data_IF_398305723704
#
_entry.id   IF_398305723704
#
_cell.length_a   1.000
_cell.length_b   1.000
_cell.length_c   1.000
_cell.angle_alpha   90.00
_cell.angle_beta   90.00
_cell.angle_gamma   90.00
#
_symmetry.space_group_name_H-M   'P 1'
#
loop_
_entity.id
_entity.type
_entity.pdbx_description
1 polymer ?
#
# COMPACT_ATOMS: atom_id res chain seq x y z
N UNK A 1 22.06 5.24 -17.56
CA UNK A 1 21.52 6.70 -17.69
C UNK A 1 21.22 6.76 -16.75
N UNK A 2 20.99 7.21 -15.83
CA UNK A 2 21.77 8.07 -14.98
C UNK A 2 21.72 8.03 -13.49
N UNK A 3 22.35 7.16 -12.90
CA UNK A 3 22.20 6.99 -11.41
C UNK A 3 22.72 8.02 -10.37
N UNK A 4 23.94 8.92 -11.24
CA UNK A 4 23.94 10.46 -10.48
C UNK A 4 23.35 11.25 -10.10
N UNK A 5 21.90 11.49 -11.16
CA UNK A 5 21.07 12.30 -10.97
C UNK A 5 19.78 11.91 -9.83
N UNK A 6 20.03 10.65 -8.90
CA UNK A 6 19.45 10.39 -8.37
C UNK A 6 19.72 10.48 -6.83
N UNK A 7 20.80 11.18 -6.68
CA UNK A 7 21.52 11.56 -5.78
C UNK A 7 21.46 12.97 -5.74
N UNK A 8 20.68 13.43 -4.68
CA UNK A 8 20.49 14.88 -4.57
C UNK A 8 20.67 15.93 -3.19
N UNK A 9 20.82 16.60 -2.75
CA UNK A 9 20.56 17.33 -1.18
C UNK A 9 19.82 16.46 -0.02
N UNK A 10 18.45 16.22 -0.46
CA UNK A 10 17.08 15.51 -0.04
C UNK A 10 17.52 14.17 0.15
N UNK A 11 18.56 13.16 -0.22
CA UNK A 11 18.92 12.09 -0.55
C UNK A 11 19.82 11.58 0.86
N UNK A 12 18.95 10.58 2.02
CA UNK A 12 19.20 10.41 3.34
C UNK A 12 20.67 9.37 3.00
N UNK A 13 21.51 9.74 3.91
CA UNK A 13 22.98 9.81 3.81
C UNK A 13 23.15 8.32 3.88
N UNK A 14 22.07 7.01 4.55
CA UNK A 14 22.19 6.02 4.47
C UNK A 14 22.08 5.54 3.05
N UNK A 15 21.53 6.35 1.95
CA UNK A 15 21.28 5.70 0.64
C UNK A 15 22.73 6.13 0.03
N UNK A 16 23.11 7.47 0.10
CA UNK A 16 24.71 7.64 -0.46
C UNK A 16 25.49 6.57 0.25
N UNK A 17 25.60 6.25 1.40
CA UNK A 17 26.63 5.57 1.83
C UNK A 17 26.48 3.76 1.58
N UNK A 18 25.17 3.57 0.84
CA UNK A 18 24.73 2.02 0.17
C UNK A 18 25.33 1.89 -1.19
N UNK A 19 25.02 3.28 -1.76
CA UNK A 19 25.15 3.78 -2.98
C UNK A 19 26.72 3.71 -3.19
N UNK A 20 27.77 4.35 -2.47
CA UNK A 20 29.23 4.37 -2.25
C UNK A 20 29.46 2.61 -2.11
N UNK A 21 29.02 2.18 -0.88
CA UNK A 21 29.62 0.78 -1.13
C UNK A 21 28.69 -0.39 -2.20
N UNK A 22 28.06 0.36 -3.33
CA UNK A 22 27.80 -0.82 -4.19
C UNK A 22 29.00 -0.49 -5.11
N UNK A 23 29.36 1.08 -5.59
CA UNK A 23 30.34 1.27 -6.52
C UNK A 23 31.56 0.10 -6.05
N UNK A 24 31.99 0.64 -4.59
CA UNK A 24 33.10 -0.30 -4.29
C UNK A 24 33.00 -1.86 -4.16
N UNK A 25 31.86 -2.71 -4.13
CA UNK A 25 31.52 -4.10 -4.41
C UNK A 25 31.42 -5.02 -2.88
N UNK A 26 31.40 -3.55 -1.76
CA UNK A 26 30.86 -3.87 -0.89
C UNK A 26 30.00 -4.11 -0.25
N UNK A 27 28.45 -3.99 -1.19
CA UNK A 27 27.30 -4.23 -0.88
C UNK A 27 27.22 -5.69 -0.72
N UNK A 28 26.42 -6.31 0.33
CA UNK A 28 25.75 -7.41 0.35
C UNK A 28 24.47 -7.60 -0.11
N UNK A 29 24.30 -8.31 -0.83
CA UNK A 29 22.88 -8.45 -1.07
C UNK A 29 22.34 -9.26 -0.64
N UNK A 30 21.18 -8.47 0.69
CA UNK A 30 20.55 -9.80 1.54
C UNK A 30 19.42 -10.28 0.81
N UNK A 31 19.73 -11.73 -0.51
CA UNK A 31 18.96 -12.39 -1.01
C UNK A 31 18.65 -13.44 0.05
N UNK A 32 17.72 -13.22 0.48
CA UNK A 32 17.91 -14.47 1.30
C UNK A 32 17.17 -15.95 0.64
N UNK A 33 16.16 -15.91 -0.26
CA UNK A 33 15.76 -17.25 -1.25
C UNK A 33 16.82 -17.44 -2.03
N UNK A 34 18.22 -17.00 -2.49
CA UNK A 34 19.64 -17.75 -2.46
C UNK A 34 20.06 -18.31 -1.63
N UNK A 35 20.73 -17.97 -0.40
CA UNK A 35 20.77 -18.56 0.88
C UNK A 35 20.19 -19.54 0.98
N UNK A 36 18.96 -19.96 1.05
CA UNK A 36 18.28 -20.63 1.25
C UNK A 36 17.95 -21.88 0.18
N UNK A 37 18.27 -21.35 -1.22
CA UNK A 37 18.18 -22.29 -2.04
C UNK A 37 19.57 -23.15 -2.11
N UNK A 38 20.87 -22.14 -2.03
CA UNK A 38 21.91 -22.66 -1.45
C UNK A 38 22.39 -23.77 -0.45
N UNK A 39 21.99 -23.76 0.43
CA UNK A 39 21.66 -24.00 1.87
C UNK A 39 20.81 -25.52 1.53
N UNK A 40 19.99 -25.75 1.08
CA UNK A 40 18.98 -26.86 0.79
C UNK A 40 19.75 -27.29 -1.09
N UNK A 41 20.11 -27.09 -1.59
CA UNK A 41 21.13 -27.46 -2.84
C UNK A 41 20.35 -27.31 -3.89
N UNK A 42 18.97 -26.64 -3.72
CA UNK A 42 18.20 -26.85 -5.15
C UNK A 42 17.78 -25.20 -5.37
N UNK A 43 17.73 -25.29 -6.98
CA UNK A 43 17.81 -24.27 -7.38
C UNK A 43 16.27 -22.96 -6.99
N UNK A 44 16.10 -21.87 -7.58
CA UNK A 44 15.83 -20.68 -6.97
C UNK A 44 13.82 -21.19 -7.55
N UNK A 45 13.90 -21.60 -8.81
CA UNK A 45 12.46 -22.02 -9.25
C UNK A 45 12.07 -23.32 -8.29
N UNK A 46 12.66 -23.97 -8.25
CA UNK A 46 12.27 -25.55 -7.20
C UNK A 46 12.08 -25.01 -5.95
N UNK A 47 12.77 -24.06 -5.29
CA UNK A 47 12.01 -23.49 -3.94
C UNK A 47 11.48 -22.78 -3.65
N UNK A 48 10.68 -21.66 -5.10
CA UNK A 48 9.70 -21.30 -5.67
C UNK A 48 8.43 -22.29 -5.53
N UNK A 49 8.34 -23.33 -6.18
CA UNK A 49 7.44 -24.84 -6.93
C UNK A 49 7.18 -25.15 -5.07
N UNK A 50 8.22 -25.47 -4.53
CA UNK A 50 8.00 -26.19 -3.07
C UNK A 50 7.51 -25.35 -1.93
N UNK A 51 7.99 -23.65 -2.10
CA UNK A 51 7.21 -22.80 -0.88
C UNK A 51 5.38 -22.33 -2.09
N UNK A 52 5.44 -22.89 -3.12
CA UNK A 52 3.94 -22.69 -4.08
C UNK A 52 3.20 -23.67 -3.16
N UNK A 53 3.76 -24.86 -3.60
CA UNK A 53 2.60 -26.32 -3.01
C UNK A 53 2.49 -26.07 -1.37
N UNK A 54 3.60 -25.69 -0.63
CA UNK A 54 3.25 -25.45 1.11
C UNK A 54 2.48 -24.56 1.06
N UNK A 55 3.02 -23.40 0.84
CA UNK A 55 1.73 -22.07 1.30
C UNK A 55 0.31 -22.02 0.76
N UNK A 56 0.35 -22.25 -1.00
CA UNK A 56 -1.06 -22.46 -1.24
C UNK A 56 -1.69 -23.63 -1.88
N UNK A 57 -1.37 -24.82 -1.14
CA UNK A 57 -2.04 -25.97 -1.13
C UNK A 57 -3.73 -26.28 -1.30
N UNK A 58 -4.44 -24.92 -0.86
CA UNK A 58 -5.52 -24.45 -0.84
C UNK A 58 -5.95 -23.83 -1.78
N UNK A 59 -5.94 -24.52 -3.43
CA UNK A 59 -6.48 -23.80 -4.49
C UNK A 59 -8.05 -24.26 -4.32
N UNK A 60 -9.05 -23.59 -3.51
CA UNK A 60 -10.05 -24.33 -3.55
C UNK A 60 -10.93 -23.46 -2.67
N UNK A 61 -12.11 -22.55 -3.84
CA UNK A 61 -13.18 -21.24 -3.93
C UNK A 61 -13.43 -21.25 -2.37
N UNK A 62 -13.32 -20.10 -1.36
CA UNK A 62 -13.85 -20.00 0.15
C UNK A 62 -15.51 -20.97 -0.03
N UNK A 63 -15.61 -21.76 0.47
CA UNK A 63 -16.94 -21.64 0.99
C UNK A 63 -17.99 -21.06 1.03
N UNK A 64 -19.07 -21.42 1.12
CA UNK A 64 -20.08 -19.88 0.40
C UNK A 64 -20.38 -19.31 2.38
N UNK A 65 -19.86 -20.67 3.51
CA UNK A 65 -19.77 -19.91 4.67
C UNK A 65 -19.04 -19.07 5.19
N UNK A 66 -17.78 -19.36 4.62
CA UNK A 66 -16.48 -18.64 4.69
C UNK A 66 -16.40 -16.69 5.08
N UNK A 67 -17.65 -16.72 3.95
CA UNK A 67 -17.94 -14.80 3.98
C UNK A 67 -19.60 -14.79 5.20
N UNK A 68 -19.84 -15.63 5.99
CA UNK A 68 -20.66 -15.29 6.70
C UNK A 68 -20.25 -13.79 8.01
N UNK A 69 -21.41 -13.17 7.93
CA UNK A 69 -21.13 -12.12 8.75
C UNK A 69 -21.31 -12.79 9.84
N UNK A 70 -20.40 -12.57 10.83
CA UNK A 70 -20.77 -12.66 12.45
C UNK A 70 -22.10 -11.46 12.42
N UNK A 71 -23.12 -12.09 13.39
CA UNK A 71 -24.48 -11.35 13.97
C UNK A 71 -24.25 -10.31 14.69
N UNK A 72 -22.76 -10.28 15.08
CA UNK A 72 -23.09 -9.46 16.89
C UNK A 72 -22.63 -8.43 16.54
N UNK A 73 -24.10 -7.37 17.26
CA UNK A 73 -23.54 -6.00 17.70
C UNK A 73 -22.15 -5.50 17.61
N UNK A 74 -21.73 -5.22 16.28
CA UNK A 74 -20.92 -4.41 15.61
C UNK A 74 -21.06 -3.13 15.62
N UNK A 75 -22.52 -2.68 16.03
CA UNK A 75 -22.83 -0.92 16.27
C UNK A 75 -21.79 -0.38 17.34
N UNK A 76 -21.39 -1.19 18.52
CA UNK A 76 -21.19 -0.68 19.51
C UNK A 76 -19.33 -0.13 19.43
N UNK A 77 -18.71 -0.76 18.74
CA UNK A 77 -17.00 -1.04 18.25
C UNK A 77 -16.57 -0.15 17.89
N UNK A 78 -15.52 0.62 18.93
CA UNK A 78 -14.99 2.12 18.53
C UNK A 78 -14.52 2.42 17.37
N UNK A 79 -14.50 1.57 16.62
CA UNK A 79 -13.54 1.85 15.05
C UNK A 79 -15.00 2.04 13.67
N UNK A 80 -16.12 1.25 14.75
CA UNK A 80 -17.58 1.56 13.90
C UNK A 80 -17.81 3.15 14.18
N UNK A 81 -17.22 3.99 14.44
CA UNK A 81 -17.45 5.53 14.58
C UNK A 81 -17.56 6.02 13.28
N UNK A 82 -18.25 7.33 12.80
CA UNK A 82 -17.85 7.89 11.92
C UNK A 82 -16.38 8.60 12.08
N UNK A 83 -15.80 8.78 10.56
CA UNK A 83 -14.36 9.56 10.65
C UNK A 83 -14.56 11.28 10.79
N UNK A 84 -13.82 11.53 11.62
CA UNK A 84 -13.90 12.71 12.16
C UNK A 84 -12.92 14.03 11.26
N UNK A 85 -12.90 15.12 10.87
CA UNK A 85 -11.98 15.93 10.70
C UNK A 85 -10.52 15.82 10.89
N UNK A 86 -10.34 15.41 12.28
CA UNK A 86 -8.96 15.41 12.91
C UNK A 86 -8.13 14.49 11.95
N UNK A 87 -8.89 12.97 12.12
CA UNK A 87 -8.76 12.13 11.06
C UNK A 87 -8.02 12.28 9.52
N UNK A 88 -9.18 13.30 9.08
CA UNK A 88 -8.76 13.55 8.18
C UNK A 88 -7.67 14.35 7.45
N UNK A 89 -6.99 15.50 8.99
CA UNK A 89 -6.02 15.99 8.67
C UNK A 89 -4.61 14.95 9.32
N UNK A 90 -4.43 14.22 10.17
CA UNK A 90 -3.70 13.59 10.13
C UNK A 90 -3.30 12.21 9.28
N UNK A 91 -4.54 11.83 8.67
CA UNK A 91 -4.22 11.26 6.97
C UNK A 91 -3.74 11.86 6.11
N UNK A 92 -4.37 13.23 5.93
CA UNK A 92 -3.21 14.05 5.03
C UNK A 92 -1.97 14.63 5.01
N UNK A 93 -1.73 15.01 6.61
CA UNK A 93 -0.11 15.10 7.36
C UNK A 93 0.57 13.88 6.62
N UNK A 94 -0.04 12.60 7.10
CA UNK A 94 1.06 11.75 7.01
C UNK A 94 1.02 10.88 4.86
N UNK A 95 -0.22 11.46 4.85
CA UNK A 95 -0.04 10.94 2.92
C UNK A 95 0.93 11.45 2.27
N UNK A 96 2.25 11.26 1.30
CA UNK A 96 3.06 10.96 0.49
C UNK A 96 2.24 12.11 -0.34
N UNK A 97 2.67 13.01 -0.46
CA UNK A 97 2.56 14.35 -1.18
C UNK A 97 3.56 14.10 -2.30
N UNK A 98 4.11 13.33 -2.54
CA UNK A 98 4.92 12.94 -4.44
C UNK A 98 4.25 11.57 -4.59
N UNK A 99 2.98 11.32 -4.45
CA UNK A 99 2.24 10.16 -4.87
C UNK A 99 1.83 10.79 -6.37
N UNK A 100 1.83 9.98 -7.46
CA UNK A 100 1.31 10.05 -8.20
C UNK A 100 -0.30 10.44 -8.52
N UNK A 101 -0.64 11.63 -9.13
CA UNK A 101 -2.26 11.94 -8.94
C UNK A 101 -2.62 10.75 -9.76
N UNK A 102 -3.98 10.71 -9.29
CA UNK A 102 -4.97 10.21 -9.79
C UNK A 102 -5.65 10.08 -10.85
N UNK A 103 -6.42 9.59 -11.62
CA UNK A 103 -7.34 9.73 -13.08
C UNK A 103 -7.53 11.29 -13.38
N UNK A 104 -8.16 11.86 -12.01
CA UNK A 104 -8.59 12.77 -12.00
C UNK A 104 -7.31 14.46 -11.52
N UNK A 105 -6.44 13.95 -11.73
CA UNK A 105 -4.84 14.76 -11.26
C UNK A 105 -4.86 15.49 -10.30
N UNK A 106 -5.51 15.35 -8.83
CA UNK A 106 -6.02 15.96 -7.54
C UNK A 106 -4.73 15.07 -6.76
N UNK A 107 -3.94 15.78 -6.45
CA UNK A 107 -3.28 15.40 -5.50
C UNK A 107 -3.30 15.37 -4.03
N UNK A 108 -2.34 14.88 -3.42
CA UNK A 108 -2.71 15.21 -1.38
C UNK A 108 -2.40 16.22 -1.04
N UNK A 109 -1.30 17.02 -1.83
CA UNK A 109 -1.12 19.03 -2.30
C UNK A 109 -1.90 19.55 -2.27
N UNK A 110 -3.05 19.16 -3.11
CA UNK A 110 -4.41 19.93 -3.56
C UNK A 110 -5.27 20.24 -2.39
N UNK A 111 -5.00 18.79 -1.54
CA UNK A 111 -6.27 18.42 -0.28
C UNK A 111 -5.98 19.07 1.12
N UNK A 112 -4.59 19.39 0.93
CA UNK A 112 -3.93 20.12 2.16
C UNK A 112 -4.39 21.28 1.96
N UNK A 113 -4.15 22.10 0.38
CA UNK A 113 -4.81 23.77 0.67
C UNK A 113 -5.92 24.25 1.02
N UNK A 114 -6.85 22.99 0.71
CA UNK A 114 -8.38 23.16 1.02
C UNK A 114 -8.78 23.99 1.89
N UNK A 115 -9.76 25.20 1.94
CA UNK A 115 -10.64 25.34 3.70
C UNK A 115 -10.81 24.02 3.61
N UNK A 116 -10.68 24.32 5.14
CA UNK A 116 -11.71 23.56 5.99
C UNK A 116 -13.22 22.96 5.82
N UNK A 117 -13.84 24.31 5.43
CA UNK A 117 -15.56 23.95 4.92
C UNK A 117 -15.32 23.17 3.83
N UNK A 118 -14.38 23.23 3.03
CA UNK A 118 -14.56 22.65 1.86
C UNK A 118 -13.93 20.96 2.15
N UNK A 119 -12.84 20.75 3.22
CA UNK A 119 -12.33 19.23 3.55
C UNK A 119 -13.49 18.22 3.97
N UNK A 120 -14.53 19.00 4.94
CA UNK A 120 -15.61 18.39 5.22
C UNK A 120 -16.32 17.41 4.67
N UNK A 121 -16.44 17.77 3.43
CA UNK A 121 -17.26 17.03 2.47
C UNK A 121 -16.49 15.84 2.13
N UNK A 122 -15.32 15.73 2.34
CA UNK A 122 -14.93 14.58 2.17
C UNK A 122 -15.03 12.84 3.19
N UNK A 123 -14.80 13.30 4.99
CA UNK A 123 -15.39 12.29 5.46
C UNK A 123 -16.65 12.34 5.54
N UNK A 124 -17.90 13.30 5.05
CA UNK A 124 -19.55 13.21 5.14
C UNK A 124 -19.34 12.47 4.03
N UNK A 125 -19.02 11.90 2.85
CA UNK A 125 -19.45 11.18 1.77
C UNK A 125 -18.72 10.13 1.95
N UNK A 126 -17.27 9.80 2.86
CA UNK A 126 -17.14 8.54 3.15
C UNK A 126 -17.85 7.38 3.91
N UNK A 127 -18.36 8.61 5.80
CA UNK A 127 -19.48 8.07 6.41
C UNK A 127 -20.54 8.10 5.69
N UNK A 128 -20.67 8.30 5.02
CA UNK A 128 -22.48 8.38 3.86
C UNK A 128 -22.28 6.94 3.25
N UNK A 129 -20.93 6.66 2.40
CA UNK A 129 -21.03 5.39 2.03
C UNK A 129 -20.62 4.11 2.63
N UNK A 130 -20.11 4.13 3.86
CA UNK A 130 -19.60 3.73 5.09
C UNK A 130 -21.62 3.12 5.59
N UNK A 131 -22.10 3.67 6.30
CA UNK A 131 -23.33 3.91 6.60
C UNK A 131 -24.55 2.50 5.38
N UNK A 132 -24.22 3.34 4.60
CA UNK A 132 -25.11 3.08 3.16
C UNK A 132 -24.95 1.82 2.85
N UNK A 133 -23.74 1.25 3.06
CA UNK A 133 -23.09 0.45 1.95
C UNK A 133 -22.96 0.59 0.56
N UNK A 134 -23.33 1.39 0.13
CA UNK A 134 -23.82 1.67 -1.59
C UNK A 134 -22.01 2.06 -2.26
N UNK A 135 -21.38 1.79 -2.48
CA UNK A 135 -19.90 2.12 -3.02
C UNK A 135 -20.56 2.48 -4.54
N UNK A 136 -20.01 3.89 -4.71
CA UNK A 136 -19.61 4.66 -6.27
C UNK A 136 -19.35 3.37 -7.11
N UNK A 137 -20.56 3.35 -8.27
CA UNK A 137 -19.94 1.83 -9.46
C UNK A 137 -18.04 2.79 -9.62
N UNK A 138 -17.84 3.56 -9.90
CA UNK A 138 -16.24 4.30 -10.31
C UNK A 138 -15.63 3.73 -9.60
N UNK A 139 -15.91 3.40 -8.84
CA UNK A 139 -14.40 2.79 -7.25
C UNK A 139 -14.20 1.38 -7.88
N UNK A 140 -15.62 0.61 -8.16
CA UNK A 140 -15.48 -0.75 -8.73
C UNK A 140 -14.47 -1.02 -10.17
N UNK A 141 -13.72 -0.10 -10.65
CA UNK A 141 -13.16 -0.30 -11.31
C UNK A 141 -11.85 0.47 -11.51
N UNK A 142 -10.35 0.19 -11.52
CA UNK A 142 -9.04 0.49 -11.48
C UNK A 142 -8.61 0.65 -13.05
N UNK A 143 -8.03 1.75 -13.41
CA UNK A 143 -7.25 2.19 -14.49
C UNK A 143 -5.99 1.65 -14.29
N UNK A 144 -5.75 0.88 -14.98
CA UNK A 144 -3.99 0.35 -14.93
C UNK A 144 -3.35 1.01 -15.91
N UNK A 145 -2.45 1.95 -16.15
CA UNK A 145 -1.43 2.70 -17.01
C UNK A 145 0.11 2.00 -16.81
N UNK A 146 0.23 1.35 -18.10
CA UNK A 146 1.33 0.46 -18.11
C UNK A 146 2.61 1.81 -18.21
N UNK A 147 3.63 1.26 -17.48
CA UNK A 147 4.57 1.59 -17.21
C UNK A 147 5.72 1.54 -18.30
#
# INVERSE_FOLDING_TARGET
MDVCETINGHTHTSKVWAFVQSIFGKRKTNNGDARVAIREGVSLDELAEEAATTFFSHTSHPSATTYNRDNTTADEEAYNVPFTMTELHHALERANARSMPGAYKVCVAHLRSLPDCHKQALPDEINHIWDSGELPKTWKFAIVNPS
#
